data_IF_626043389765
#
_entry.id   IF_626043389765
#
_cell.length_a   1.000
_cell.length_b   1.000
_cell.length_c   1.000
_cell.angle_alpha   90.00
_cell.angle_beta   90.00
_cell.angle_gamma   90.00
#
_symmetry.space_group_name_H-M   'P 1'
#
loop_
_entity.id
_entity.type
_entity.pdbx_description
1 polymer ?
#
# COMPACT_ATOMS: atom_id res chain seq x y z
N UNK A 1 23.30 -20.02 -23.33
CA UNK A 1 21.80 -19.16 -23.57
C UNK A 1 21.17 -18.81 -22.36
N UNK A 2 21.86 -17.17 -22.51
CA UNK A 2 21.11 -15.89 -21.56
C UNK A 2 19.97 -16.10 -21.87
N UNK A 3 18.63 -16.08 -20.80
CA UNK A 3 17.17 -16.10 -20.26
C UNK A 3 16.95 -14.79 -20.15
N UNK A 4 16.48 -13.75 -20.91
CA UNK A 4 16.47 -12.54 -20.58
C UNK A 4 15.77 -12.27 -19.27
N UNK A 5 16.21 -11.07 -18.58
CA UNK A 5 15.62 -10.73 -17.87
C UNK A 5 14.11 -9.70 -18.40
N UNK A 6 12.49 -10.26 -18.10
CA UNK A 6 11.69 -9.92 -18.21
C UNK A 6 11.88 -8.38 -17.51
N UNK A 7 12.41 -7.74 -18.32
CA UNK A 7 11.98 -5.89 -17.03
C UNK A 7 10.72 -5.57 -16.97
N UNK A 8 9.79 -5.56 -16.19
CA UNK A 8 9.00 -4.80 -15.78
C UNK A 8 9.29 -3.24 -16.22
N UNK A 9 9.04 -3.01 -17.65
CA UNK A 9 8.72 -1.44 -17.92
C UNK A 9 7.56 -0.31 -16.89
N UNK A 10 7.40 -0.53 -15.65
CA UNK A 10 7.08 0.35 -14.98
C UNK A 10 6.74 1.60 -16.19
N UNK A 11 5.65 1.91 -16.83
CA UNK A 11 6.50 3.13 -17.85
C UNK A 11 5.66 4.56 -16.15
N UNK A 12 6.88 5.04 -16.44
CA UNK A 12 6.74 6.14 -15.07
C UNK A 12 5.71 7.27 -16.18
N UNK A 13 4.81 7.34 -15.28
CA UNK A 13 3.68 8.15 -15.07
C UNK A 13 4.35 9.85 -15.47
N UNK A 14 4.35 10.48 -16.73
CA UNK A 14 4.65 11.72 -16.51
C UNK A 14 3.72 12.35 -16.65
N UNK A 15 3.82 12.96 -15.48
CA UNK A 15 2.82 13.93 -14.74
C UNK A 15 3.37 15.71 -14.47
N UNK A 16 2.50 16.52 -15.34
CA UNK A 16 2.00 17.70 -15.12
C UNK A 16 1.73 18.56 -13.98
N UNK A 17 0.39 17.98 -13.95
CA UNK A 17 -0.24 18.46 -13.13
C UNK A 17 -1.67 17.07 -12.39
N UNK A 18 -2.04 17.08 -11.16
CA UNK A 18 -3.44 16.44 -10.80
C UNK A 18 -4.47 17.54 -10.87
N UNK A 19 -5.37 17.09 -11.65
CA UNK A 19 -6.42 18.42 -11.71
C UNK A 19 -8.03 17.79 -11.07
N UNK A 20 -7.70 16.60 -10.66
CA UNK A 20 -9.26 16.13 -10.18
C UNK A 20 -9.13 14.77 -9.58
N UNK A 21 -10.21 14.44 -8.91
CA UNK A 21 -10.29 12.88 -8.60
C UNK A 21 -11.70 12.37 -9.06
N UNK A 22 -11.65 10.94 -8.51
CA UNK A 22 -12.93 10.47 -8.20
C UNK A 22 -13.12 9.08 -8.17
N UNK A 23 -14.24 8.07 -7.36
CA UNK A 23 -14.31 7.28 -7.26
C UNK A 23 -14.02 6.35 -8.20
N UNK A 24 -13.11 4.84 -8.19
CA UNK A 24 -12.95 4.68 -9.48
C UNK A 24 -14.22 3.51 -10.13
N UNK A 25 -14.03 3.08 -11.44
CA UNK A 25 -15.79 2.54 -12.32
C UNK A 25 -15.58 1.27 -11.56
N UNK A 26 -14.26 0.31 -11.20
CA UNK A 26 -14.11 0.02 -11.81
C UNK A 26 -14.52 -1.14 -10.30
N UNK A 27 -13.97 -0.69 -8.87
CA UNK A 27 -14.09 -0.67 -8.15
C UNK A 27 -14.04 0.64 -6.50
N UNK A 28 -15.06 0.38 -6.10
CA UNK A 28 -15.87 1.73 -5.70
C UNK A 28 -15.16 1.66 -4.11
N UNK A 29 -14.01 1.06 -4.07
CA UNK A 29 -13.45 1.15 -2.90
C UNK A 29 -12.07 2.33 -2.99
N UNK A 30 -12.03 2.09 -4.20
CA UNK A 30 -10.47 3.32 -4.51
C UNK A 30 -11.11 4.25 -5.20
N UNK A 31 -9.93 5.00 -6.00
CA UNK A 31 -9.67 6.68 -6.14
C UNK A 31 -9.24 6.36 -7.39
N UNK A 32 -9.52 7.36 -8.49
CA UNK A 32 -8.69 7.35 -9.85
C UNK A 32 -8.38 9.05 -9.75
N UNK A 33 -7.46 9.34 -10.01
CA UNK A 33 -6.97 10.59 -10.15
C UNK A 33 -6.41 10.93 -12.03
N UNK A 34 -6.91 12.28 -12.18
CA UNK A 34 -6.52 12.73 -13.35
C UNK A 34 -5.41 13.33 -13.68
N UNK A 35 -4.82 13.00 -14.24
CA UNK A 35 -3.38 13.45 -15.02
C UNK A 35 -3.55 14.19 -15.53
N UNK A 36 -3.19 15.52 -15.64
CA UNK A 36 -2.82 16.09 -17.05
C UNK A 36 -1.22 15.81 -17.56
N UNK A 37 -0.87 15.89 -18.53
CA UNK A 37 0.25 15.20 -19.57
C UNK A 37 1.13 16.27 -19.94
N UNK A 38 2.39 16.45 -21.12
CA UNK A 38 2.88 17.23 -21.52
C UNK A 38 2.22 17.90 -22.60
N UNK A 39 1.86 17.01 -23.24
CA UNK A 39 0.76 17.26 -24.16
C UNK A 39 -0.21 17.32 -24.04
N UNK A 40 -0.81 18.13 -23.05
CA UNK A 40 -1.72 18.87 -22.73
C UNK A 40 -3.05 17.16 -22.52
N UNK A 41 -2.63 16.09 -22.86
CA UNK A 41 -3.49 15.10 -22.79
C UNK A 41 -4.46 14.68 -21.21
N UNK A 42 -5.56 14.17 -21.20
CA UNK A 42 -5.77 14.03 -19.91
C UNK A 42 -6.60 12.35 -19.70
N UNK A 43 -5.82 11.95 -18.48
CA UNK A 43 -6.32 10.63 -18.08
C UNK A 43 -6.87 10.56 -16.87
N UNK A 44 -7.50 9.08 -16.54
CA UNK A 44 -7.80 9.04 -15.31
C UNK A 44 -6.96 7.77 -15.18
N UNK A 45 -5.76 8.08 -13.76
CA UNK A 45 -5.21 6.67 -13.46
C UNK A 45 -5.40 5.88 -11.86
N UNK A 46 -5.12 5.24 -11.64
CA UNK A 46 -5.42 4.48 -10.39
C UNK A 46 -4.71 5.68 -9.25
N UNK A 47 -5.14 5.96 -7.96
CA UNK A 47 -4.55 6.62 -7.24
C UNK A 47 -2.97 5.96 -6.74
N UNK A 48 -3.35 4.71 -6.84
CA UNK A 48 -1.81 3.93 -5.95
C UNK A 48 -0.60 3.74 -7.55
N UNK A 49 -0.93 3.77 -8.49
CA UNK A 49 -0.05 3.80 -9.66
C UNK A 49 0.82 6.09 -9.69
N UNK A 50 0.00 6.52 -9.00
CA UNK A 50 0.64 7.92 -9.18
C UNK A 50 1.34 8.48 -7.80
N UNK A 51 0.71 7.51 -6.74
CA UNK A 51 1.29 7.70 -5.35
C UNK A 51 2.77 6.95 -5.42
N UNK A 52 3.00 6.17 -6.54
CA UNK A 52 3.93 5.09 -6.80
C UNK A 52 5.24 5.49 -7.67
N UNK A 53 4.20 6.28 -8.49
CA UNK A 53 5.17 6.96 -10.06
C UNK A 53 5.50 8.34 -9.67
N UNK A 54 4.61 9.27 -9.24
CA UNK A 54 4.84 10.42 -9.49
C UNK A 54 4.55 11.00 -7.69
N UNK A 55 5.38 10.82 -6.72
CA UNK A 55 4.85 10.92 -5.50
C UNK A 55 4.60 12.30 -5.09
N UNK A 56 5.45 13.06 -5.72
CA UNK A 56 5.54 14.60 -5.49
C UNK A 56 4.51 15.17 -5.85
N UNK A 57 3.83 14.91 -6.91
CA UNK A 57 2.62 15.76 -7.45
C UNK A 57 1.44 14.80 -6.80
N UNK A 58 1.71 13.48 -6.21
CA UNK A 58 0.61 13.01 -5.63
C UNK A 58 0.34 13.73 -4.19
N UNK A 59 1.64 13.97 -3.35
CA UNK A 59 1.78 15.01 -2.02
C UNK A 59 1.26 16.33 -1.93
N UNK A 60 1.61 16.93 -3.43
CA UNK A 60 1.45 18.20 -3.59
C UNK A 60 -0.40 18.23 -3.65
N UNK A 61 -0.89 17.58 -4.04
CA UNK A 61 -2.47 17.39 -4.38
C UNK A 61 -3.39 17.12 -3.50
N UNK A 62 -2.82 16.33 -2.47
CA UNK A 62 -3.42 15.31 -1.42
C UNK A 62 -2.97 16.10 -0.35
N UNK A 63 -2.15 17.36 -0.06
CA UNK A 63 -2.02 18.02 0.98
C UNK A 63 -3.41 19.33 1.01
N UNK A 64 -3.46 19.62 -0.52
CA UNK A 64 -4.65 21.23 -0.62
C UNK A 64 -6.01 20.53 -0.65
N UNK A 65 -6.35 19.01 -0.60
CA UNK A 65 -7.70 18.21 -1.11
C UNK A 65 -7.49 17.24 -0.26
N UNK A 66 -9.16 17.29 0.47
CA UNK A 66 -9.46 16.01 1.29
C UNK A 66 -10.27 15.18 0.14
N UNK A 67 -9.33 14.72 -1.07
CA UNK A 67 -9.37 13.72 -1.69
C UNK A 67 -10.19 12.41 -1.74
N UNK A 68 -10.45 11.87 -0.24
CA UNK A 68 -10.78 10.75 0.29
C UNK A 68 -12.20 10.33 0.70
N UNK A 69 -12.78 11.91 1.36
CA UNK A 69 -13.78 12.09 0.86
C UNK A 69 -15.18 11.60 0.36
N UNK A 70 -14.78 11.29 -1.07
CA UNK A 70 -15.09 10.90 -2.20
C UNK A 70 -15.99 9.51 -1.98
N UNK A 71 -15.26 8.64 -0.92
CA UNK A 71 -15.30 7.28 -0.17
C UNK A 71 -16.35 6.88 0.95
N UNK A 72 -16.82 8.30 1.15
CA UNK A 72 -17.85 8.10 2.11
C UNK A 72 -17.37 7.89 3.66
N UNK A 73 -18.26 8.29 4.64
CA UNK A 73 -17.91 8.00 5.82
C UNK A 73 -17.32 7.13 6.90
N UNK A 74 -16.99 6.01 6.01
CA UNK A 74 -16.49 4.75 6.05
C UNK A 74 -15.34 4.54 5.62
N UNK A 75 -14.61 6.06 5.60
CA UNK A 75 -13.01 5.94 5.02
C UNK A 75 -11.80 4.67 5.58
N UNK A 76 -11.54 4.68 6.69
CA UNK A 76 -10.73 3.54 7.05
C UNK A 76 -10.82 1.88 6.68
N UNK A 77 -11.89 1.61 6.69
CA UNK A 77 -12.65 0.24 6.74
C UNK A 77 -12.18 -0.36 5.09
N UNK A 78 -12.23 1.01 4.00
CA UNK A 78 -12.07 0.69 2.34
C UNK A 78 -10.57 0.70 2.26
N UNK A 79 -9.36 1.28 3.20
CA UNK A 79 -7.83 1.24 2.92
C UNK A 79 -7.25 -0.14 2.54
N UNK A 80 -7.06 0.24 1.42
CA UNK A 80 -6.05 -0.54 0.52
C UNK A 80 -4.50 -0.59 1.02
N UNK A 81 -3.79 -1.92 1.49
CA UNK A 81 -2.47 -1.57 1.99
C UNK A 81 -1.54 -1.08 0.45
N UNK A 82 -0.98 -0.40 0.42
CA UNK A 82 -0.01 0.07 -0.52
C UNK A 82 1.42 -0.98 -0.59
N UNK A 83 2.06 -0.96 0.45
CA UNK A 83 3.24 -1.75 0.86
C UNK A 83 3.43 -2.28 2.34
N UNK A 84 3.73 -3.40 2.12
CA UNK A 84 4.28 -4.19 3.67
C UNK A 84 6.04 -3.98 3.51
N UNK A 85 6.34 -3.31 4.39
CA UNK A 85 7.62 -2.51 4.39
C UNK A 85 8.60 -3.37 5.55
N UNK A 86 7.72 -3.63 6.82
CA UNK A 86 8.85 -4.78 7.57
C UNK A 86 7.20 -5.62 8.35
N UNK A 87 8.35 -6.27 9.06
CA UNK A 87 7.64 -7.34 9.89
C UNK A 87 8.41 -7.90 11.28
N UNK A 88 7.67 -8.21 12.75
CA UNK A 88 8.29 -8.32 13.92
C UNK A 88 7.47 -8.95 14.55
N UNK A 89 7.66 -10.05 15.56
CA UNK A 89 7.22 -10.42 16.26
C UNK A 89 6.46 -9.66 17.69
N UNK A 90 5.21 -9.76 18.16
CA UNK A 90 4.85 -8.90 19.51
C UNK A 90 4.82 -10.38 20.31
N UNK A 91 4.82 -10.06 21.60
CA UNK A 91 5.04 -11.17 22.77
C UNK A 91 3.99 -10.25 23.68
N UNK A 92 2.81 -11.09 23.78
CA UNK A 92 1.80 -10.53 24.57
C UNK A 92 1.83 -11.98 25.70
N UNK A 93 2.03 -11.23 27.05
CA UNK A 93 2.05 -12.10 28.31
C UNK A 93 0.72 -11.80 28.71
N UNK A 94 -0.90 -13.00 29.09
CA UNK A 94 -1.85 -12.57 29.71
C UNK A 94 -1.71 -13.57 30.60
N UNK A 95 -1.36 -13.53 31.94
CA UNK A 95 -0.59 -14.14 32.86
C UNK A 95 -0.03 -15.12 33.11
N UNK A 96 -0.59 -16.76 32.67
CA UNK A 96 0.40 -17.53 32.25
C UNK A 96 0.86 -18.15 30.80
N UNK A 97 -0.12 -17.40 29.76
CA UNK A 97 -0.02 -17.59 28.36
C UNK A 97 1.00 -16.50 27.73
N UNK A 98 1.68 -17.15 27.28
CA UNK A 98 2.86 -16.56 25.63
C UNK A 98 1.80 -16.13 24.65
N UNK A 99 1.23 -15.32 24.27
CA UNK A 99 0.91 -15.17 23.11
C UNK A 99 2.02 -14.30 22.21
N UNK A 100 2.43 -15.07 21.04
CA UNK A 100 2.91 -14.30 19.59
C UNK A 100 2.20 -14.16 18.60
N UNK A 101 1.98 -12.31 18.44
CA UNK A 101 1.51 -12.23 17.22
C UNK A 101 2.70 -11.57 16.18
N UNK A 102 2.74 -11.98 14.91
CA UNK A 102 3.21 -11.14 13.82
C UNK A 102 2.61 -9.73 13.41
N UNK A 103 3.26 -8.98 13.90
CA UNK A 103 3.04 -7.51 13.28
C UNK A 103 3.62 -7.06 11.84
N UNK A 104 3.20 -6.10 11.19
CA UNK A 104 3.83 -5.46 9.90
C UNK A 104 3.51 -4.01 10.40
N UNK A 105 4.70 -3.33 9.78
CA UNK A 105 4.36 -1.92 9.40
C UNK A 105 4.49 -2.09 7.60
N UNK A 106 3.00 -1.32 7.64
CA UNK A 106 2.38 -1.25 6.53
C UNK A 106 2.35 0.52 5.84
N UNK A 107 2.74 0.54 4.39
CA UNK A 107 1.69 1.60 4.14
C UNK A 107 0.36 1.69 3.64
N UNK A 108 -0.06 2.58 2.84
CA UNK A 108 -1.81 2.97 2.98
C UNK A 108 -2.08 3.33 1.06
N UNK A 109 -2.50 3.13 0.42
CA UNK A 109 -3.41 3.48 -0.90
C UNK A 109 -3.98 5.02 -0.52
N UNK A 110 -3.24 6.42 -0.92
CA UNK A 110 -3.96 7.48 -0.57
C UNK A 110 -3.93 8.10 0.28
N UNK A 111 -2.77 7.32 1.36
CA UNK A 111 -2.35 8.29 2.79
C UNK A 111 -0.70 8.34 2.73
N UNK A 112 0.04 9.07 3.34
CA UNK A 112 0.89 9.18 3.26
C UNK A 112 1.86 8.74 5.25
N UNK A 113 0.68 8.24 6.02
CA UNK A 113 1.18 7.42 6.81
C UNK A 113 1.26 5.87 6.64
N UNK A 114 2.06 5.70 7.31
CA UNK A 114 2.72 4.27 7.93
C UNK A 114 2.16 3.89 9.15
N UNK A 115 1.15 2.94 9.30
CA UNK A 115 0.87 2.15 10.59
C UNK A 115 1.43 0.82 10.71
N UNK A 116 1.12 -0.20 12.06
CA UNK A 116 1.70 -1.35 12.50
C UNK A 116 0.11 -1.94 12.26
N UNK A 117 0.23 -3.24 11.60
CA UNK A 117 -1.74 -3.67 11.83
C UNK A 117 -0.75 -5.46 11.77
N UNK A 118 -1.65 -6.28 12.57
CA UNK A 118 -1.77 -7.76 12.58
C UNK A 118 -1.28 -7.83 11.33
N UNK A 119 -1.01 -9.21 11.09
CA UNK A 119 -0.41 -10.07 10.19
C UNK A 119 -2.10 -10.71 9.62
N UNK A 120 -2.89 -11.18 10.62
CA UNK A 120 -4.46 -11.25 9.98
C UNK A 120 -5.24 -10.38 9.58
N UNK A 121 -4.68 -9.06 10.36
CA UNK A 121 -5.49 -8.02 9.21
C UNK A 121 -5.08 -7.44 8.16
N UNK A 122 -3.66 -7.68 7.51
CA UNK A 122 -3.35 -7.48 6.59
C UNK A 122 -3.81 -8.53 5.45
N UNK A 123 -3.44 -9.60 6.04
CA UNK A 123 -4.20 -10.55 5.11
C UNK A 123 -5.45 -10.40 4.88
N UNK A 124 -6.68 -10.09 5.68
CA UNK A 124 -7.68 -9.70 5.62
C UNK A 124 -8.15 -8.52 4.38
N UNK A 125 -6.94 -7.83 3.82
CA UNK A 125 -7.02 -6.42 2.92
C UNK A 125 -6.31 -6.95 1.64
N UNK A 126 -5.45 -7.82 1.72
CA UNK A 126 -4.48 -8.15 0.38
C UNK A 126 -3.85 -9.63 0.60
N UNK A 127 -4.28 -10.87 0.99
CA UNK A 127 -3.62 -11.97 1.01
C UNK A 127 -2.68 -11.96 0.09
N UNK A 128 -2.60 -11.60 -1.27
CA UNK A 128 -1.96 -11.49 -2.11
C UNK A 128 -0.71 -11.03 -2.38
N UNK A 129 -0.79 -9.45 -1.45
CA UNK A 129 0.64 -8.92 -1.31
C UNK A 129 1.34 -9.63 0.44
N UNK A 130 0.72 -10.34 1.06
CA UNK A 130 0.91 -11.13 1.97
C UNK A 130 2.00 -11.96 1.73
N UNK A 131 1.47 -13.00 0.57
CA UNK A 131 1.83 -14.20 0.43
C UNK A 131 3.25 -13.20 -0.63
N UNK A 132 3.18 -12.48 -1.55
CA UNK A 132 4.53 -11.63 -2.08
C UNK A 132 5.20 -11.14 -1.42
N UNK A 133 4.99 -10.90 -0.27
CA UNK A 133 6.07 -10.04 1.17
C UNK A 133 6.69 -11.60 1.28
N UNK A 134 5.92 -12.50 1.89
CA UNK A 134 6.66 -13.29 2.61
C UNK A 134 7.40 -14.85 1.52
N UNK A 135 7.20 -14.04 0.28
CA UNK A 135 8.03 -15.04 -0.79
C UNK A 135 9.03 -14.41 -1.31
N UNK A 136 9.31 -12.79 -1.06
CA UNK A 136 10.34 -12.43 -1.01
C UNK A 136 12.09 -12.75 0.22
N UNK A 137 10.86 -12.84 1.22
CA UNK A 137 12.01 -13.24 2.82
C UNK A 137 11.99 -14.89 2.63
N UNK A 138 11.41 -15.61 1.79
CA UNK A 138 11.96 -17.07 1.05
C UNK A 138 10.80 -17.86 2.43
N UNK A 139 10.18 -17.08 2.16
CA UNK A 139 8.66 -17.78 3.28
C UNK A 139 8.61 -17.54 4.63
N UNK A 140 7.51 -17.59 5.07
CA UNK A 140 6.86 -16.86 5.97
C UNK A 140 8.03 -17.41 7.47
N UNK A 141 7.77 -19.18 7.20
CA UNK A 141 8.26 -19.56 8.82
C UNK A 141 10.26 -19.19 8.33
N UNK A 142 10.84 -19.05 7.50
CA UNK A 142 12.47 -18.44 7.14
C UNK A 142 12.34 -17.35 7.88
N UNK A 143 11.50 -16.59 7.37
CA UNK A 143 11.25 -15.22 7.74
C UNK A 143 11.18 -14.86 9.43
N UNK A 144 10.51 -15.40 9.66
CA UNK A 144 10.11 -15.52 11.32
C UNK A 144 11.27 -16.32 12.26
N UNK A 145 12.30 -16.56 11.77
CA UNK A 145 13.14 -17.17 12.46
C UNK A 145 14.38 -16.19 12.94
N UNK A 146 14.58 -14.88 12.11
CA UNK A 146 15.13 -14.14 12.79
C UNK A 146 14.41 -12.59 12.59
N UNK A 147 13.23 -12.66 12.67
CA UNK A 147 12.38 -11.83 13.28
C UNK A 147 12.58 -11.17 14.65
N UNK A 148 12.39 -9.58 14.47
CA UNK A 148 12.73 -9.18 15.89
C UNK A 148 11.52 -9.55 16.71
N UNK A 149 12.02 -9.29 18.28
CA UNK A 149 11.23 -9.33 18.86
C UNK A 149 10.94 -8.55 19.73
N UNK A 150 9.53 -8.09 20.49
CA UNK A 150 9.24 -7.24 21.01
C UNK A 150 8.51 -7.85 21.76
N UNK A 151 8.54 -6.91 22.94
CA UNK A 151 7.44 -6.86 24.42
C UNK A 151 5.89 -5.86 23.74
N UNK A 152 4.65 -6.50 24.56
CA UNK A 152 3.03 -5.41 23.96
C UNK A 152 3.07 -4.46 25.06
#
# INVERSE_FOLDING_TARGET
MRHAAASADHQRIDVVQLIGHRVSRRDRSRIELCVLRPNHAKSWQPEREVQINAPDEWLAYTSSIEHRACLGEHQRDKWHILAVHSHWIVLAIKGRRKDRKVMFRVSWEGSPERTSITERSARLRSSAMVAEYWHHWGGRDTALLDADIREA
#
